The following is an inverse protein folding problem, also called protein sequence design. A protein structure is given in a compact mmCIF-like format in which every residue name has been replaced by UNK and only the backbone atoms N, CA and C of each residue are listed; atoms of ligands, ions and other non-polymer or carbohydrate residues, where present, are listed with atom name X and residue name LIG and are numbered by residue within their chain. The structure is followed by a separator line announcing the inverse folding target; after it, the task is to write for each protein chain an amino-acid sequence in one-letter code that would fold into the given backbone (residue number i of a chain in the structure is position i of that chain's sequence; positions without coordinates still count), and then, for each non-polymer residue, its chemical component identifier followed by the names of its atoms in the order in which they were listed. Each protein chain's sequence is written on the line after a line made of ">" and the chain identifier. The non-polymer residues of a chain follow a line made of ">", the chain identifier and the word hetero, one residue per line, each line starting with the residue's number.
data_IF_249503591585
#
_entry.id   IF_249503591585
#
_cell.length_a   1.000
_cell.length_b   1.000
_cell.length_c   1.000
_cell.angle_alpha   90.00
_cell.angle_beta   90.00
_cell.angle_gamma   90.00
#
_symmetry.space_group_name_H-M   'P 1'
#
loop_
_entity.id
_entity.type
_entity.pdbx_description
1 polymer ?
#
# COMPACT_ATOMS: atom_id res chain seq x y z
N UNK A 1 16.52 -12.58 -1.39
CA UNK A 1 15.47 -11.64 -0.81
C UNK A 1 15.27 -12.05 0.98
N UNK A 2 15.24 -13.59 1.23
CA UNK A 2 15.57 -13.96 2.99
C UNK A 2 16.56 -12.93 3.47
N UNK A 3 17.83 -13.15 3.01
CA UNK A 3 18.56 -12.52 3.59
C UNK A 3 18.86 -10.62 3.82
N UNK A 4 18.09 -10.06 2.67
CA UNK A 4 18.21 -8.73 2.52
C UNK A 4 16.78 -8.63 3.74
N UNK A 5 16.00 -9.11 3.60
CA UNK A 5 15.00 -9.24 4.95
C UNK A 5 15.32 -9.35 6.34
N UNK A 6 16.43 -10.48 6.96
CA UNK A 6 17.26 -10.36 8.16
C UNK A 6 17.94 -9.48 8.11
N UNK A 7 18.62 -8.05 7.43
CA UNK A 7 19.28 -7.72 7.66
C UNK A 7 19.06 -6.25 7.59
N UNK A 8 17.65 -5.80 6.96
CA UNK A 8 16.63 -5.20 7.59
C UNK A 8 16.43 -5.47 8.90
N UNK A 9 15.54 -6.62 9.70
CA UNK A 9 15.49 -6.96 10.79
C UNK A 9 16.46 -6.17 11.38
N UNK A 10 17.10 -7.05 11.34
CA UNK A 10 18.94 -6.67 12.19
C UNK A 10 19.56 -5.81 12.31
N UNK A 11 18.63 -4.72 11.43
CA UNK A 11 18.95 -3.44 11.44
C UNK A 11 17.86 -2.52 11.99
N UNK A 12 16.98 -2.77 12.59
CA UNK A 12 15.76 -2.65 13.61
C UNK A 12 14.20 -2.46 13.17
N UNK A 13 14.24 -3.11 11.53
CA UNK A 13 13.17 -3.35 10.55
C UNK A 13 12.00 -3.82 11.85
N UNK A 14 10.80 -2.99 12.13
CA UNK A 14 9.49 -3.72 13.13
C UNK A 14 8.54 -4.32 11.43
N UNK A 15 8.78 -3.30 10.87
CA UNK A 15 7.60 -3.75 10.03
C UNK A 15 7.84 -3.52 8.72
N UNK A 16 6.93 -4.37 8.14
CA UNK A 16 7.68 -4.81 6.18
C UNK A 16 6.21 -4.51 5.23
N UNK A 17 6.34 -3.29 4.05
CA UNK A 17 5.54 -3.24 3.46
C UNK A 17 5.64 -4.10 1.77
N UNK A 18 4.70 -4.85 1.46
CA UNK A 18 4.71 -5.42 0.33
C UNK A 18 3.93 -4.68 -0.60
N UNK A 19 4.65 -3.86 -1.77
CA UNK A 19 4.07 -3.07 -2.39
C UNK A 19 5.05 -3.66 -3.95
N UNK A 20 4.39 -2.42 -4.74
CA UNK A 20 5.27 -1.92 -6.38
C UNK A 20 4.32 -3.14 -6.96
N UNK A 21 4.51 -2.86 -8.19
CA UNK A 21 3.85 -3.83 -9.50
C UNK A 21 2.71 -4.08 -8.97
N UNK A 22 1.97 -5.12 -9.22
CA UNK A 22 0.75 -5.67 -8.48
C UNK A 22 1.50 -7.10 -7.85
N UNK A 23 1.89 -7.22 -6.14
CA UNK A 23 2.09 -8.40 -5.33
C UNK A 23 1.24 -9.52 -5.71
N UNK A 24 -0.04 -10.04 -6.04
CA UNK A 24 -0.69 -11.02 -6.40
C UNK A 24 -0.51 -11.41 -7.66
N UNK A 25 0.63 -10.83 -8.51
CA UNK A 25 1.19 -11.55 -9.40
C UNK A 25 1.96 -12.93 -9.23
N UNK A 26 2.26 -12.44 -8.39
CA UNK A 26 3.45 -13.60 -7.32
C UNK A 26 2.99 -14.12 -6.19
N UNK A 27 1.44 -14.69 -6.39
CA UNK A 27 0.93 -15.39 -5.07
C UNK A 27 1.82 -16.31 -4.47
N UNK A 28 2.17 -17.27 -5.06
CA UNK A 28 3.64 -18.31 -4.09
C UNK A 28 4.57 -17.74 -3.44
N UNK A 29 4.80 -16.78 -4.18
CA UNK A 29 6.45 -15.92 -3.58
C UNK A 29 6.53 -14.97 -2.60
N UNK A 30 4.94 -14.15 -2.54
CA UNK A 30 4.44 -13.20 -1.76
C UNK A 30 3.97 -14.19 -0.37
N UNK A 31 2.99 -15.26 -0.72
CA UNK A 31 3.24 -16.12 0.50
C UNK A 31 4.25 -16.47 1.22
N UNK A 32 5.54 -17.03 0.82
CA UNK A 32 6.22 -17.92 1.03
C UNK A 32 7.13 -16.61 2.25
N UNK A 33 7.48 -14.96 1.64
CA UNK A 33 8.03 -14.02 2.15
C UNK A 33 6.82 -13.48 3.49
N UNK A 34 5.98 -13.82 3.35
CA UNK A 34 4.52 -13.40 4.57
C UNK A 34 4.73 -14.49 5.89
N UNK A 35 5.05 -15.23 5.04
CA UNK A 35 5.04 -16.55 6.19
C UNK A 35 6.77 -16.51 6.76
N UNK A 36 7.57 -16.39 6.12
CA UNK A 36 9.04 -15.68 6.67
C UNK A 36 8.77 -14.68 7.46
N UNK A 37 8.52 -13.61 7.19
CA UNK A 37 8.75 -12.07 7.64
C UNK A 37 7.91 -12.34 8.89
N UNK A 38 6.46 -13.17 9.66
CA UNK A 38 5.91 -13.24 10.46
C UNK A 38 6.51 -14.41 11.12
N UNK A 39 6.64 -15.72 10.64
CA UNK A 39 6.82 -16.97 11.60
C UNK A 39 8.19 -16.94 12.10
N UNK A 40 9.28 -16.56 11.00
CA UNK A 40 11.06 -16.42 11.15
C UNK A 40 11.38 -15.16 11.62
N UNK A 41 11.46 -13.99 11.19
CA UNK A 41 11.56 -12.77 11.55
C UNK A 41 10.91 -12.31 12.59
N UNK A 42 9.46 -12.49 13.31
CA UNK A 42 8.48 -12.24 13.65
C UNK A 42 8.03 -10.81 14.02
N UNK A 43 7.57 -9.99 12.71
CA UNK A 43 7.92 -8.66 12.72
C UNK A 43 6.53 -8.70 12.91
N UNK A 44 6.54 -7.21 13.42
CA UNK A 44 4.98 -6.92 13.99
C UNK A 44 3.76 -6.91 13.09
N UNK A 45 4.10 -6.18 11.80
CA UNK A 45 3.11 -6.05 10.67
C UNK A 45 3.79 -6.27 9.61
N UNK A 46 3.13 -6.77 8.67
CA UNK A 46 3.87 -7.31 7.35
C UNK A 46 1.92 -7.19 6.17
N UNK A 47 1.51 -5.75 5.96
CA UNK A 47 0.66 -5.18 5.18
C UNK A 47 1.47 -5.65 3.77
N UNK A 48 0.05 -5.89 2.84
CA UNK A 48 0.49 -6.04 1.73
C UNK A 48 -0.73 -4.64 1.10
N UNK A 49 -0.22 -4.38 -0.11
CA UNK A 49 -0.86 -2.90 -0.84
C UNK A 49 -0.88 -3.71 -1.81
N UNK A 50 -1.97 -3.45 -2.53
CA UNK A 50 -2.77 -3.39 -3.94
C UNK A 50 -3.15 -2.61 -4.71
N UNK A 51 -3.00 -2.34 -5.79
CA UNK A 51 -3.72 -1.25 -6.62
C UNK A 51 -5.15 -1.70 -7.07
N UNK A 52 -5.82 -1.83 -5.56
CA UNK A 52 -7.13 -2.15 -5.68
C UNK A 52 -8.24 -0.90 -5.65
N UNK A 53 -8.03 -0.80 -7.16
CA UNK A 53 -9.93 0.24 -7.52
C UNK A 53 -10.88 -0.41 -7.79
N UNK A 54 -11.69 -0.65 -7.06
CA UNK A 54 -13.49 -0.58 -7.29
C UNK A 54 -13.58 0.78 -8.23
N UNK A 55 -14.34 0.26 -9.30
CA UNK A 55 -15.22 1.31 -9.85
C UNK A 55 -16.21 0.59 -10.72
N UNK A 56 -17.70 0.50 -10.33
CA UNK A 56 -18.48 -0.07 -11.61
C UNK A 56 -18.73 0.43 -12.50
N UNK A 57 -17.45 1.27 -13.24
CA UNK A 57 -16.99 1.00 -14.71
C UNK A 57 -15.48 0.06 -14.81
N UNK A 58 -15.64 -1.02 -14.66
CA UNK A 58 -14.62 -1.57 -15.87
C UNK A 58 -13.71 -0.55 -16.69
N UNK A 59 -14.67 -0.27 -17.95
CA UNK A 59 -14.17 1.29 -17.89
C UNK A 59 -12.90 2.06 -17.27
N UNK A 60 -13.17 2.49 -16.27
CA UNK A 60 -12.15 3.33 -15.62
C UNK A 60 -10.60 2.56 -15.06
N UNK A 61 -10.90 1.52 -14.71
CA UNK A 61 -9.72 0.66 -14.21
C UNK A 61 -9.11 0.01 -15.77
N UNK A 62 -9.71 0.05 -16.98
CA UNK A 62 -9.26 0.06 -18.10
C UNK A 62 -8.50 1.46 -19.02
N UNK A 63 -9.26 2.21 -18.46
CA UNK A 63 -8.43 3.44 -18.71
C UNK A 63 -7.10 3.84 -18.07
N UNK A 64 -7.03 3.42 -16.85
CA UNK A 64 -5.89 3.60 -16.08
C UNK A 64 -4.67 2.90 -15.97
N UNK A 65 -5.30 1.77 -17.18
CA UNK A 65 -4.29 0.46 -17.24
C UNK A 65 -3.94 -0.46 -16.03
N UNK A 66 -4.92 -0.45 -15.60
CA UNK A 66 -5.11 -1.37 -14.09
C UNK A 66 -5.68 -3.00 -13.91
N UNK A 67 -5.98 -3.24 -15.48
CA UNK A 67 -6.28 -4.20 -15.49
C UNK A 67 -7.48 -4.70 -16.24
N UNK A 68 -8.53 -5.82 -16.23
CA UNK A 68 -9.92 -6.08 -17.33
C UNK A 68 -10.93 -5.97 -16.42
N UNK A 69 -11.09 -5.29 -15.45
CA UNK A 69 -12.23 -4.47 -14.63
C UNK A 69 -12.64 -5.50 -13.30
N UNK A 70 -12.19 -7.00 -13.40
CA UNK A 70 -12.21 -7.68 -12.36
C UNK A 70 -12.03 -7.99 -11.42
N UNK A 71 -10.73 -6.74 -11.16
CA UNK A 71 -10.43 -6.73 -9.42
C UNK A 71 -10.61 -6.67 -8.50
N UNK A 72 -11.85 -6.25 -8.71
CA UNK A 72 -12.81 -5.72 -7.48
C UNK A 72 -13.29 -7.47 -6.59
N UNK A 73 -13.61 -8.16 -7.31
CA UNK A 73 -13.71 -9.72 -6.39
C UNK A 73 -12.85 -10.19 -5.39
N UNK A 74 -11.38 -10.24 -6.54
CA UNK A 74 -9.96 -10.53 -5.84
C UNK A 74 -9.82 -9.41 -4.75
N UNK A 75 -10.09 -8.43 -4.30
CA UNK A 75 -9.88 -7.27 -3.44
C UNK A 75 -11.02 -7.98 -1.95
N UNK A 76 -11.93 -8.63 -2.27
CA UNK A 76 -12.61 -9.16 -1.48
C UNK A 76 -11.79 -10.62 -1.00
N UNK A 77 -11.51 -11.33 -1.73
CA UNK A 77 -10.75 -12.55 -1.67
C UNK A 77 -9.60 -12.43 -0.77
N UNK A 78 -9.29 -11.21 -1.08
CA UNK A 78 -7.24 -10.93 -0.33
C UNK A 78 -7.98 -10.72 1.13
N UNK A 79 -8.74 -9.66 1.44
CA UNK A 79 -9.47 -9.09 2.33
C UNK A 79 -9.53 -10.02 3.62
N UNK A 80 -10.46 -11.42 2.87
CA UNK A 80 -10.44 -12.39 3.51
C UNK A 80 -9.55 -13.09 3.64
N UNK A 81 -8.43 -13.77 2.96
CA UNK A 81 -7.14 -14.31 3.70
C UNK A 81 -6.41 -13.27 4.46
N UNK A 82 -6.41 -12.34 4.37
CA UNK A 82 -6.06 -10.88 5.65
C UNK A 82 -6.83 -11.82 6.71
N UNK A 83 -7.86 -11.52 7.06
CA UNK A 83 -8.50 -11.88 8.08
C UNK A 83 -8.23 -13.10 8.36
N UNK A 84 -8.19 -14.34 7.88
CA UNK A 84 -8.24 -15.64 8.15
C UNK A 84 -6.80 -15.77 8.65
N UNK A 85 -5.73 -15.06 8.41
CA UNK A 85 -4.58 -15.34 8.88
C UNK A 85 -4.21 -13.87 9.49
N UNK A 86 -4.79 -13.45 10.30
CA UNK A 86 -5.00 -11.84 11.30
C UNK A 86 -3.32 -10.96 10.68
N UNK A 87 -3.63 -10.63 9.03
CA UNK A 87 -2.98 -9.71 8.41
C UNK A 87 -3.58 -8.32 8.62
N UNK A 88 -3.22 -7.42 9.00
CA UNK A 88 -3.76 -6.34 8.79
C UNK A 88 -4.14 -5.95 7.43
N UNK A 89 -4.82 -5.76 6.34
CA UNK A 89 -5.29 -5.22 5.05
C UNK A 89 -5.51 -3.65 5.07
N UNK A 90 -4.59 -3.23 3.65
CA UNK A 90 -3.95 -1.99 3.51
C UNK A 90 -4.30 -1.36 2.01
N UNK A 91 -5.12 -0.43 1.71
CA UNK A 91 -5.62 -0.19 0.31
C UNK A 91 -4.69 1.34 0.58
N UNK A 92 -4.58 1.11 -0.94
CA UNK A 92 -3.53 2.70 -1.94
C UNK A 92 -4.41 2.98 -2.99
N UNK A 93 -5.27 4.04 -2.93
CA UNK A 93 -5.49 4.17 -4.19
C UNK A 93 -4.78 5.87 -4.52
N UNK A 94 -4.40 5.78 -6.08
CA UNK A 94 -3.85 7.22 -6.68
C UNK A 94 -5.06 7.84 -7.39
N UNK A 95 -5.41 8.92 -6.80
CA UNK A 95 -6.17 9.63 -7.15
C UNK A 95 -5.53 10.61 -8.36
N UNK A 96 -6.62 10.61 -9.64
CA UNK A 96 -6.28 10.75 -10.62
C UNK A 96 -7.55 11.50 -11.42
N UNK A 97 -7.45 12.26 -12.90
CA UNK A 97 -8.06 12.87 -13.63
C UNK A 97 -9.67 11.69 -13.89
N UNK A 98 -8.99 10.89 -13.99
CA UNK A 98 -10.70 9.86 -14.31
C UNK A 98 -11.46 9.42 -12.94
N UNK A 99 -10.74 9.35 -11.96
CA UNK A 99 -11.35 8.82 -10.65
C UNK A 99 -11.56 9.78 -9.04
N UNK A 100 -11.26 11.44 -9.59
CA UNK A 100 -11.45 11.86 -8.68
C UNK A 100 -13.01 12.60 -7.97
N UNK A 101 -13.23 12.05 -9.25
CA UNK A 101 -15.24 12.42 -8.41
C UNK A 101 -15.88 11.05 -8.19
N UNK A 102 -15.29 9.91 -8.31
CA UNK A 102 -15.66 9.18 -7.72
C UNK A 102 -16.17 8.60 -5.99
N UNK A 103 -16.83 7.90 -6.00
CA UNK A 103 -17.34 8.42 -4.72
C UNK A 103 -17.70 6.67 -4.13
N UNK A 104 -16.40 6.07 -3.15
CA UNK A 104 -16.02 5.00 -2.92
C UNK A 104 -15.94 4.72 -1.26
N UNK A 105 -17.10 5.57 -0.85
CA UNK A 105 -17.62 5.45 0.92
C UNK A 105 -18.27 4.39 1.20
N UNK A 106 -18.95 3.46 0.15
CA UNK A 106 -19.65 2.01 0.05
C UNK A 106 -18.85 0.78 -0.29
N UNK A 107 -17.72 1.18 -0.99
CA UNK A 107 -16.86 0.27 -1.15
C UNK A 107 -15.99 -0.22 0.11
N UNK A 108 -15.08 1.12 0.46
CA UNK A 108 -14.45 0.80 1.51
C UNK A 108 -15.19 0.30 2.89
N UNK A 109 -16.02 0.67 3.11
CA UNK A 109 -17.60 0.47 3.66
C UNK A 109 -17.12 -1.03 4.01
N UNK A 110 -17.23 -1.54 2.82
CA UNK A 110 -17.53 -2.98 2.75
C UNK A 110 -16.51 -3.78 2.83
N UNK A 111 -15.24 -3.03 2.42
CA UNK A 111 -13.40 -3.84 2.14
C UNK A 111 -13.37 -3.59 3.50
N UNK A 112 -13.04 -2.61 4.94
CA UNK A 112 -13.04 -2.45 6.02
C UNK A 112 -11.40 -2.70 5.85
N UNK A 113 -10.83 -1.91 4.77
CA UNK A 113 -9.02 -1.90 5.59
C UNK A 113 -9.32 -1.35 6.38
N UNK A 114 -8.17 -1.84 7.45
CA UNK A 114 -7.25 -0.93 8.31
C UNK A 114 -7.26 0.22 8.64
N UNK A 115 -6.05 0.85 6.90
CA UNK A 115 -5.99 2.27 6.43
C UNK A 115 -6.40 2.03 5.08
N UNK A 116 -6.36 3.07 4.94
CA UNK A 116 -6.44 3.34 3.38
C UNK A 116 -5.86 4.55 2.98
N UNK A 117 -4.70 4.66 2.21
CA UNK A 117 -3.66 5.78 1.64
C UNK A 117 -4.35 6.63 0.44
N UNK A 118 -4.68 7.54 0.22
CA UNK A 118 -5.29 8.11 -0.90
C UNK A 118 -4.19 9.02 -1.74
N UNK A 119 -3.11 8.67 -2.37
CA UNK A 119 -2.18 9.80 -2.94
C UNK A 119 -2.66 10.49 -4.16
N UNK A 120 -2.39 11.73 -4.27
CA UNK A 120 -2.63 12.93 -5.44
C UNK A 120 -1.74 11.95 -6.65
N UNK A 121 -1.78 12.25 -7.51
CA UNK A 121 -1.45 11.78 -8.66
C UNK A 121 -0.02 12.61 -8.69
N UNK A 122 1.09 12.01 -8.89
CA UNK A 122 2.77 12.79 -8.98
C UNK A 122 3.51 12.00 -10.00
N UNK A 123 3.91 13.19 -10.82
CA UNK A 123 5.16 12.69 -12.01
C UNK A 123 6.57 12.68 -11.32
N UNK A 124 6.97 11.55 -11.35
CA UNK A 124 8.45 11.28 -10.90
C UNK A 124 9.10 10.79 -12.08
N UNK A 125 10.11 12.14 -12.07
CA UNK A 125 11.42 12.29 -13.19
C UNK A 125 11.90 11.12 -12.96
N UNK A 126 12.31 10.34 -14.68
CA UNK A 126 12.88 8.82 -14.81
C UNK A 126 12.05 7.76 -14.51
N UNK A 127 10.73 7.91 -14.22
CA UNK A 127 9.71 6.74 -14.18
C UNK A 127 8.20 6.84 -15.34
N UNK A 128 7.80 8.16 -14.92
CA UNK A 128 6.33 8.36 -15.50
C UNK A 128 6.31 9.77 -16.28
N UNK A 129 7.27 10.20 -16.64
CA UNK A 129 7.35 12.02 -17.16
C UNK A 129 7.25 12.18 -18.80
N UNK A 130 7.00 10.90 -19.26
CA UNK A 130 7.80 10.61 -20.65
C UNK A 130 6.80 10.11 -21.60
N UNK A 131 6.27 11.05 -22.77
CA UNK A 131 5.21 10.85 -23.93
C UNK A 131 5.74 9.39 -24.32
N UNK A 132 7.25 8.72 -24.11
CA UNK A 132 7.87 7.80 -24.77
C UNK A 132 7.32 6.61 -23.96
N UNK A 133 7.36 6.83 -22.81
CA UNK A 133 7.11 5.57 -22.11
C UNK A 133 5.60 5.20 -21.74
N UNK A 134 5.18 3.85 -21.71
CA UNK A 134 4.13 3.35 -21.58
C UNK A 134 3.32 4.04 -20.38
N UNK A 135 3.77 4.62 -19.64
CA UNK A 135 3.22 5.27 -18.36
C UNK A 135 3.00 6.75 -17.74
N UNK A 136 3.13 7.44 -18.90
CA UNK A 136 2.89 9.24 -18.99
C UNK A 136 1.96 9.35 -18.14
N UNK A 137 2.18 10.27 -16.87
CA UNK A 137 1.55 10.38 -15.47
C UNK A 137 0.60 11.69 -16.33
N UNK A 138 1.01 12.54 -17.03
CA UNK A 138 0.87 13.95 -16.98
C UNK A 138 -0.75 14.18 -17.68
N UNK A 139 -1.26 13.15 -18.54
CA UNK A 139 -2.67 12.32 -18.67
C UNK A 139 -3.72 12.47 -17.44
N UNK A 140 -3.03 12.02 -16.36
CA UNK A 140 -3.74 11.86 -15.65
C UNK A 140 -3.85 12.42 -14.14
N UNK A 141 -3.07 13.92 -14.56
CA UNK A 141 -2.82 14.81 -13.35
C UNK A 141 -4.24 15.70 -13.02
N UNK A 142 -4.39 15.85 -11.52
CA UNK A 142 -5.31 16.59 -11.09
C UNK A 142 -5.03 17.99 -10.15
N UNK A 143 -5.48 18.79 -10.53
CA UNK A 143 -5.37 20.39 -9.30
C UNK A 143 -5.31 19.95 -8.27
N UNK A 144 -4.99 20.67 -6.80
CA UNK A 144 -5.09 20.29 -5.43
C UNK A 144 -6.73 20.19 -5.09
N UNK A 145 -7.38 21.49 -5.77
CA UNK A 145 -9.12 21.68 -5.21
C UNK A 145 -9.77 20.22 -5.68
N UNK A 146 -9.17 19.60 -6.96
CA UNK A 146 -9.57 18.00 -7.57
C UNK A 146 -9.22 17.04 -6.13
N UNK A 147 -8.24 17.19 -5.83
CA UNK A 147 -8.14 16.07 -4.62
C UNK A 147 -8.29 16.54 -3.29
N UNK A 148 -8.61 17.88 -3.01
CA UNK A 148 -9.45 18.12 -1.62
C UNK A 148 -11.42 17.96 -1.96
N UNK A 149 -11.59 18.22 -3.19
CA UNK A 149 -12.97 17.73 -3.07
C UNK A 149 -13.26 15.51 -2.83
N UNK A 150 -12.00 15.57 -3.41
CA UNK A 150 -12.32 14.06 -3.34
C UNK A 150 -11.90 13.45 -1.98
N UNK A 151 -11.12 14.42 -1.18
CA UNK A 151 -10.64 14.23 0.24
C UNK A 151 -12.03 14.27 1.12
N UNK A 152 -12.75 15.79 0.69
CA UNK A 152 -14.10 16.17 1.43
C UNK A 152 -15.07 15.01 1.12
N UNK A 153 -15.36 14.59 -0.09
CA UNK A 153 -16.24 13.72 0.11
C UNK A 153 -16.08 12.09 0.65
N UNK A 154 -14.87 11.76 1.01
CA UNK A 154 -14.66 10.53 1.98
C UNK A 154 -14.29 10.64 3.14
N UNK A 155 -14.21 11.87 3.47
CA UNK A 155 -13.46 12.16 5.01
C UNK A 155 -14.28 11.80 6.33
N UNK A 156 -15.46 11.01 5.97
CA UNK A 156 -16.46 10.09 7.39
C UNK A 156 -15.66 8.93 7.65
N UNK A 157 -14.52 8.13 6.21
CA UNK A 157 -14.31 6.96 6.39
C UNK A 157 -13.08 6.80 7.35
N UNK A 158 -13.23 6.26 8.64
CA UNK A 158 -12.29 6.38 9.60
C UNK A 158 -10.74 5.74 9.23
N UNK A 159 -10.61 4.92 8.22
CA UNK A 159 -9.36 4.10 8.02
C UNK A 159 -8.81 5.24 6.64
N UNK A 160 -9.24 6.46 6.62
CA UNK A 160 -8.87 7.55 5.16
C UNK A 160 -7.60 8.05 5.89
N UNK A 161 -6.62 8.27 4.66
CA UNK A 161 -5.32 8.84 4.86
C UNK A 161 -4.60 9.23 3.88
N UNK A 162 -4.65 10.81 3.25
CA UNK A 162 -4.72 11.67 2.39
C UNK A 162 -3.54 11.91 2.59
N UNK A 163 -2.62 11.89 1.04
CA UNK A 163 -1.44 12.34 0.59
C UNK A 163 -0.88 13.06 -0.18
N UNK A 164 -1.54 14.73 -0.33
CA UNK A 164 -1.06 15.38 -1.25
C UNK A 164 0.25 15.53 -1.91
N UNK A 165 0.53 16.08 -2.94
CA UNK A 165 1.97 16.32 -3.05
C UNK A 165 1.94 17.90 -2.88
N UNK A 166 2.04 18.62 -2.45
CA UNK A 166 2.39 19.92 -1.50
C UNK A 166 3.94 19.39 -0.80
N UNK A 167 3.38 17.58 -0.06
CA UNK A 167 4.28 17.51 0.69
C UNK A 167 5.61 16.16 0.31
N UNK A 168 5.73 16.47 -1.33
CA UNK A 168 6.63 15.40 -1.66
C UNK A 168 7.87 15.86 -2.31
N UNK A 169 8.70 16.22 -1.99
CA UNK A 169 9.74 16.46 -1.97
C UNK A 169 10.77 15.77 -3.51
N UNK A 170 11.45 15.87 -4.69
CA UNK A 170 11.94 15.42 -5.43
C UNK A 170 12.66 14.45 -4.94
N UNK A 171 12.13 12.80 -6.18
CA UNK A 171 12.47 11.65 -6.12
C UNK A 171 14.50 11.67 -5.89
N UNK A 172 14.93 11.07 -5.35
CA UNK A 172 16.33 10.87 -5.48
C UNK A 172 17.10 9.73 -5.89
N UNK A 173 18.47 9.61 -6.19
CA UNK A 173 18.93 8.62 -6.70
C UNK A 173 18.73 7.14 -6.32
N UNK A 174 18.62 6.15 -6.23
CA UNK A 174 19.14 4.87 -5.92
C UNK A 174 19.64 4.72 -5.14
N UNK A 175 20.23 4.16 -3.79
CA UNK A 175 21.44 3.75 -3.07
C UNK A 175 22.14 2.05 -3.74
N UNK A 176 23.32 1.64 -3.81
CA UNK A 176 23.42 0.76 -3.81
C UNK A 176 22.69 -0.35 -2.86
N UNK A 177 22.83 -1.38 -3.54
CA UNK A 177 21.84 -3.04 -2.69
C UNK A 177 22.56 -3.17 -1.18
N UNK A 178 21.59 -3.04 -0.43
CA UNK A 178 21.95 -3.48 1.14
C UNK A 178 22.91 -4.81 1.14
N UNK A 179 22.26 -5.91 0.11
CA UNK A 179 22.74 -7.01 -0.03
C UNK A 179 24.57 -6.87 -0.17
N UNK A 180 25.26 -5.45 -0.72
CA UNK A 180 26.38 -5.52 -1.05
C UNK A 180 27.06 -4.31 -0.18
N UNK A 181 26.12 -3.24 0.59
CA UNK A 181 26.42 -2.35 1.10
C UNK A 181 26.48 -2.10 2.62
N UNK A 182 25.82 -3.19 3.07
CA UNK A 182 24.78 -3.22 4.06
C UNK A 182 23.79 -1.93 4.48
N UNK A 183 22.60 -2.17 5.38
CA UNK A 183 21.61 -1.26 5.71
C UNK A 183 22.23 0.21 6.00
N UNK A 184 23.14 0.37 6.96
CA UNK A 184 23.52 1.48 7.45
C UNK A 184 24.22 2.17 5.97
N UNK A 185 24.92 1.60 5.52
CA UNK A 185 25.41 2.64 4.35
C UNK A 185 24.65 2.97 3.29
N UNK A 186 23.97 2.33 2.60
CA UNK A 186 23.11 2.14 1.90
C UNK A 186 21.58 3.86 2.39
N UNK A 187 21.28 3.68 3.84
CA UNK A 187 20.98 4.69 4.39
C UNK A 187 21.04 5.78 4.31
N UNK A 188 23.03 6.18 4.91
CA UNK A 188 23.75 7.21 4.45
C UNK A 188 23.83 7.91 3.04
N UNK A 189 23.56 6.76 1.80
CA UNK A 189 23.59 7.18 0.48
C UNK A 189 22.57 8.17 0.06
N UNK A 190 21.58 7.61 0.84
CA UNK A 190 19.98 8.52 0.90
C UNK A 190 19.87 9.62 1.62
N UNK A 191 19.60 10.77 1.62
CA UNK A 191 19.20 11.56 2.43
C UNK A 191 17.97 11.32 3.37
N UNK A 192 17.59 10.43 4.36
CA UNK A 192 16.72 9.83 4.93
C UNK A 192 15.97 10.97 5.40
N UNK A 193 14.75 11.21 5.24
CA UNK A 193 13.93 12.58 5.50
C UNK A 193 12.89 12.23 6.52
N UNK A 194 13.47 11.61 7.99
CA UNK A 194 12.49 11.07 9.33
C UNK A 194 11.78 12.23 9.44
N UNK A 195 11.83 13.36 9.42
CA UNK A 195 10.37 14.71 9.61
C UNK A 195 9.70 14.38 8.75
N UNK A 196 9.98 14.24 7.44
CA UNK A 196 8.90 14.01 5.96
C UNK A 196 8.27 12.70 6.27
N UNK A 197 8.60 11.50 6.69
CA UNK A 197 8.07 9.97 7.24
C UNK A 197 7.18 10.21 8.15
N UNK A 198 7.69 11.32 9.64
CA UNK A 198 6.31 11.40 10.77
C UNK A 198 5.46 12.39 10.09
N UNK A 199 5.83 13.46 9.84
CA UNK A 199 4.24 14.31 8.98
C UNK A 199 3.41 14.04 8.18
N UNK A 200 3.45 12.32 6.94
CA UNK A 200 3.13 11.69 6.49
C UNK A 200 2.58 10.52 7.27
N UNK A 201 2.02 10.79 8.86
CA UNK A 201 1.26 9.84 9.42
C UNK A 201 2.34 8.62 9.13
N UNK A 202 3.22 8.73 9.23
CA UNK A 202 4.41 7.18 8.89
C UNK A 202 4.39 5.84 9.80
N UNK A 203 4.10 6.47 11.37
CA UNK A 203 3.91 6.10 12.55
C UNK A 203 2.66 6.07 12.80
N UNK A 204 2.51 5.25 13.51
CA UNK A 204 0.95 4.71 13.75
C UNK A 204 0.98 3.16 14.54
N UNK A 205 -0.22 2.98 14.86
CA UNK A 205 -0.58 1.78 15.87
C UNK A 205 -0.80 0.68 14.84
N UNK A 206 0.10 -0.39 13.99
CA UNK A 206 0.29 -1.54 13.91
C UNK A 206 0.57 -2.66 14.55
N UNK A 207 0.63 -2.97 15.91
CA UNK A 207 0.68 -3.51 16.40
C UNK A 207 -0.88 -4.73 15.99
N UNK A 208 -0.80 -6.22 16.51
CA UNK A 208 -2.40 -6.70 16.42
C UNK A 208 -2.98 -6.42 17.81
N UNK A 209 -4.24 -6.10 17.55
CA UNK A 209 -5.15 -6.54 18.62
C UNK A 209 -5.22 -8.07 19.23
N UNK A 210 -4.40 -8.57 20.11
CA UNK A 210 -4.80 -9.54 20.65
C UNK A 210 -5.93 -10.19 20.98
N UNK A 211 -7.08 -9.52 20.68
CA UNK A 211 -8.34 -9.84 21.02
C UNK A 211 -8.50 -10.53 19.32
N UNK A 212 -8.19 -11.82 19.11
CA UNK A 212 -8.89 -12.43 18.22
C UNK A 212 -8.06 -14.23 17.91
N UNK A 213 -8.15 -15.04 18.92
CA UNK A 213 -7.74 -16.37 18.53
C UNK A 213 -6.65 -16.93 19.33
N UNK A 214 -6.42 -17.46 20.27
CA UNK A 214 -6.33 -17.95 21.41
C UNK A 214 -7.67 -18.06 22.54
N UNK A 215 -8.04 -19.48 23.09
CA UNK A 215 -9.28 -19.44 23.70
C UNK A 215 -10.42 -19.40 23.45
N UNK A 216 -11.00 -20.57 23.55
CA UNK A 216 -12.68 -20.75 23.58
C UNK A 216 -12.66 -20.93 21.99
N UNK A 217 -13.87 -21.87 21.65
CA UNK A 217 -14.56 -23.07 21.59
C UNK A 217 -13.60 -24.90 21.48
N UNK A 218 -13.77 -25.27 22.44
CA UNK A 218 -13.99 -27.17 21.81
C UNK A 218 -15.30 -27.03 22.24
N UNK A 219 -16.19 -27.68 21.56
CA UNK A 219 -17.63 -28.04 21.46
C UNK A 219 -18.29 -27.83 20.92
N UNK A 220 -18.79 -27.67 19.82
CA UNK A 220 -20.02 -28.06 19.42
C UNK A 220 -20.60 -28.86 18.40
N UNK A 221 -21.23 -30.05 18.97
CA UNK A 221 -21.90 -30.68 18.45
C UNK A 221 -22.98 -30.23 17.82
N UNK A 222 -24.16 -30.93 17.19
CA UNK A 222 -25.31 -30.63 16.39
C UNK A 222 -25.27 -29.13 15.58
#
# INVERSE_FOLDING_TARGET
>A
MKRALTLLKDAGMRKINFAGGEPFLYPAKLGQMVDYCKETLRLESVPIVTNGSQSDGASVNIAIGRGSGTQVTKLYEIRDLCRAYGIKFKLNTVVCHLNFNEDMNRFIEKLQPFRWKCFQVLVVPGENDSERRLRDAHRFLIRDKEFSHFCDVHRGQRAFVPESNALVRNGREPSPSILEVGVQRALESVYWDEKSFISRSGMYDWSRDQKSCSDTHRDLDW
#
